data_IF_903346385292
#
_entry.id   IF_903346385292
#
_cell.length_a   1.000
_cell.length_b   1.000
_cell.length_c   1.000
_cell.angle_alpha   90.00
_cell.angle_beta   90.00
_cell.angle_gamma   90.00
#
_symmetry.space_group_name_H-M   'P 1'
#
loop_
_entity.id
_entity.type
_entity.pdbx_description
1 polymer ?
#
# COMPACT_ATOMS: atom_id res chain seq x y z
N UNK A 1 -46.00 46.62 1.91
CA UNK A 1 -44.38 46.01 1.57
C UNK A 1 -44.04 44.95 2.67
N UNK A 2 -44.52 45.27 4.06
CA UNK A 2 -43.60 44.33 5.12
C UNK A 2 -44.16 42.86 5.38
N UNK A 3 -44.77 42.05 4.72
CA UNK A 3 -44.79 40.39 4.09
C UNK A 3 -44.33 39.86 3.63
N UNK A 4 -43.75 41.01 2.53
CA UNK A 4 -42.77 39.75 1.76
C UNK A 4 -41.34 40.35 2.18
N UNK A 5 -40.83 40.79 2.99
CA UNK A 5 -39.49 40.39 3.53
C UNK A 5 -39.56 39.78 4.59
N UNK A 6 -40.35 38.89 5.21
CA UNK A 6 -40.50 38.21 6.35
C UNK A 6 -40.41 36.22 5.73
N UNK A 7 -41.03 36.39 4.55
CA UNK A 7 -41.43 35.15 3.85
C UNK A 7 -39.76 34.90 3.28
N UNK A 8 -38.97 35.70 2.64
CA UNK A 8 -37.82 35.79 2.46
C UNK A 8 -36.82 35.09 3.32
N UNK A 9 -36.88 35.61 4.72
CA UNK A 9 -35.81 35.79 5.59
C UNK A 9 -36.03 34.12 6.50
N UNK A 10 -37.43 33.53 6.29
CA UNK A 10 -38.05 32.50 6.96
C UNK A 10 -37.14 32.08 5.41
N UNK A 11 -37.46 31.58 4.19
CA UNK A 11 -36.82 30.66 3.09
C UNK A 11 -35.53 30.33 3.65
N UNK A 12 -34.33 31.54 3.57
CA UNK A 12 -33.12 31.84 3.87
C UNK A 12 -32.54 30.60 4.94
N UNK A 13 -33.42 31.16 6.01
CA UNK A 13 -33.46 30.01 7.52
C UNK A 13 -33.08 28.55 7.44
N UNK A 14 -34.12 28.07 6.48
CA UNK A 14 -34.67 27.09 6.06
C UNK A 14 -33.80 26.46 4.96
N UNK A 15 -32.94 26.50 4.36
CA UNK A 15 -31.65 26.28 3.45
C UNK A 15 -30.16 26.42 4.12
N UNK A 16 -30.70 26.79 5.65
CA UNK A 16 -29.28 26.71 6.52
C UNK A 16 -29.33 26.01 7.82
N UNK A 17 -30.52 24.59 7.62
CA UNK A 17 -30.47 23.98 8.93
C UNK A 17 -30.58 22.49 7.74
N UNK A 18 -29.35 21.55 7.76
CA UNK A 18 -29.37 20.16 7.76
C UNK A 18 -28.50 19.76 6.85
N UNK A 19 -27.59 20.51 6.05
CA UNK A 19 -26.43 19.58 5.37
C UNK A 19 -25.45 19.59 6.83
N UNK A 20 -25.59 19.19 8.01
CA UNK A 20 -24.34 18.79 8.63
C UNK A 20 -24.21 17.29 7.35
N UNK A 21 -22.95 18.08 6.60
CA UNK A 21 -22.22 16.76 6.12
C UNK A 21 -21.39 15.83 7.04
N UNK A 22 -22.08 15.17 7.33
CA UNK A 22 -21.19 14.09 8.05
C UNK A 22 -20.35 13.92 7.30
N UNK A 23 -18.84 14.24 7.20
CA UNK A 23 -17.93 13.40 6.19
C UNK A 23 -18.35 12.03 6.57
N UNK A 24 -18.26 11.17 5.26
CA UNK A 24 -18.58 10.16 5.07
C UNK A 24 -17.15 9.49 5.72
N UNK A 25 -16.63 8.48 6.50
CA UNK A 25 -15.22 8.44 6.52
C UNK A 25 -15.40 6.88 6.30
N UNK A 26 -15.00 7.13 4.60
CA UNK A 26 -14.87 5.86 3.66
C UNK A 26 -12.87 5.74 3.50
N UNK A 27 -12.60 4.93 3.20
CA UNK A 27 -11.38 4.74 2.90
C UNK A 27 -11.02 6.13 2.34
N UNK A 28 -9.88 6.53 2.08
CA UNK A 28 -9.41 7.38 1.10
C UNK A 28 -8.78 6.76 -0.38
N UNK A 29 -9.62 6.65 -1.56
CA UNK A 29 -9.58 6.20 -2.73
C UNK A 29 -8.73 6.98 -3.64
N UNK A 30 -7.68 6.22 -4.63
CA UNK A 30 -6.94 6.91 -5.67
C UNK A 30 -7.90 7.85 -6.51
N UNK A 31 -7.34 9.22 -7.04
CA UNK A 31 -8.23 9.74 -7.95
C UNK A 31 -7.71 8.99 -9.13
N UNK A 32 -9.03 9.35 -10.23
CA UNK A 32 -8.96 8.78 -11.58
C UNK A 32 -7.79 8.99 -12.51
N UNK A 33 -6.59 10.04 -12.04
CA UNK A 33 -5.33 10.43 -12.98
C UNK A 33 -4.36 9.36 -12.29
N UNK A 34 -4.20 8.91 -11.12
CA UNK A 34 -3.75 7.80 -10.62
C UNK A 34 -3.97 6.63 -11.51
N UNK A 35 -5.17 6.08 -11.27
CA UNK A 35 -6.30 5.04 -11.29
C UNK A 35 -6.19 4.47 -12.77
N UNK A 36 -5.79 5.78 -13.48
CA UNK A 36 -5.09 5.71 -15.02
C UNK A 36 -4.02 5.62 -15.49
N UNK A 37 -3.04 5.95 -14.21
CA UNK A 37 -1.38 5.87 -15.01
C UNK A 37 -0.99 4.01 -14.50
N UNK A 38 -1.43 3.64 -13.36
CA UNK A 38 -1.46 1.71 -12.94
C UNK A 38 -1.82 1.45 -14.01
N UNK A 39 -3.45 1.82 -14.07
CA UNK A 39 -4.01 0.86 -15.58
C UNK A 39 -2.77 0.66 -16.68
N UNK A 40 -2.47 2.25 -17.30
CA UNK A 40 -1.58 1.69 -18.38
C UNK A 40 0.25 1.45 -18.26
N UNK A 41 0.53 1.69 -17.26
CA UNK A 41 1.30 0.48 -17.12
C UNK A 41 1.56 -0.65 -16.71
N UNK A 42 0.25 -1.62 -16.25
CA UNK A 42 0.19 -2.70 -16.00
C UNK A 42 -0.41 -2.87 -17.36
N UNK A 43 -1.24 -2.64 -17.96
CA UNK A 43 -1.12 -2.97 -19.64
C UNK A 43 0.14 -3.24 -20.16
N UNK A 44 1.07 -2.15 -20.17
CA UNK A 44 2.45 -2.46 -21.10
C UNK A 44 3.12 -3.17 -20.52
N UNK A 45 3.34 -3.48 -19.16
CA UNK A 45 4.77 -3.95 -18.53
C UNK A 45 4.37 -4.65 -17.49
N UNK A 46 2.99 -5.52 -17.21
CA UNK A 46 2.86 -6.80 -16.32
C UNK A 46 1.75 -7.33 -16.86
N UNK A 47 0.91 -7.35 -17.89
CA UNK A 47 -0.34 -8.28 -18.78
C UNK A 47 0.51 -9.30 -19.03
N UNK A 48 1.58 -9.27 -20.02
CA UNK A 48 2.13 -10.78 -20.34
C UNK A 48 2.80 -11.31 -19.05
N UNK A 49 3.48 -10.58 -18.44
CA UNK A 49 4.26 -11.48 -17.41
C UNK A 49 3.40 -12.27 -16.55
N UNK A 50 1.85 -12.16 -16.12
CA UNK A 50 0.74 -12.39 -15.38
C UNK A 50 -0.02 -13.19 -16.46
N UNK A 51 0.47 -13.16 -17.66
CA UNK A 51 -0.52 -14.20 -18.83
C UNK A 51 0.62 -15.41 -18.27
N UNK A 52 1.55 -15.51 -18.68
CA UNK A 52 2.78 -16.60 -18.41
C UNK A 52 2.59 -17.59 -16.71
N UNK A 53 2.23 -16.28 -15.74
CA UNK A 53 2.12 -16.78 -14.66
C UNK A 53 0.38 -17.17 -14.29
N UNK A 54 -0.70 -17.81 -14.72
CA UNK A 54 -2.04 -17.75 -15.01
C UNK A 54 -2.61 -18.51 -14.08
N UNK A 55 -1.04 -19.55 -13.45
CA UNK A 55 -1.54 -21.25 -12.63
C UNK A 55 -1.11 -20.42 -11.43
N UNK A 56 -0.99 -19.82 -11.12
CA UNK A 56 -0.57 -19.39 -10.30
C UNK A 56 -0.86 -18.20 -9.41
N UNK A 57 -1.97 -17.28 -10.12
CA UNK A 57 -3.20 -16.36 -10.29
C UNK A 57 -4.61 -16.51 -10.58
N UNK A 58 -4.97 -17.93 -10.50
CA UNK A 58 -6.14 -18.29 -10.18
C UNK A 58 -6.62 -18.34 -11.55
N UNK A 59 -5.85 -18.46 -12.85
CA UNK A 59 -6.58 -18.15 -13.71
C UNK A 59 -6.28 -19.05 -15.55
N UNK A 60 -6.23 -20.48 -14.96
CA UNK A 60 -5.77 -21.98 -16.45
C UNK A 60 -6.75 -20.94 -17.39
N UNK A 61 -8.44 -21.15 -16.37
CA UNK A 61 -9.57 -21.33 -17.20
C UNK A 61 -10.46 -19.67 -17.01
N UNK A 62 -9.55 -19.23 -17.03
CA UNK A 62 -10.44 -17.29 -17.15
C UNK A 62 -10.07 -16.72 -18.11
N UNK A 63 -10.55 -15.71 -18.73
CA UNK A 63 -10.34 -14.45 -19.41
C UNK A 63 -8.63 -14.16 -19.41
N UNK A 64 -8.12 -13.58 -20.38
CA UNK A 64 -6.58 -13.03 -20.82
C UNK A 64 -6.54 -12.14 -19.54
N UNK A 65 -5.21 -11.94 -18.74
CA UNK A 65 -4.65 -11.09 -18.14
C UNK A 65 -4.74 -9.67 -18.94
N UNK A 66 -4.69 -9.25 -20.37
CA UNK A 66 -4.44 -8.72 -21.04
C UNK A 66 -6.25 -7.49 -21.12
N UNK A 67 -7.24 -8.74 -20.69
CA UNK A 67 -8.18 -7.51 -20.39
C UNK A 67 -8.78 -7.70 -18.82
N UNK A 68 -7.94 -7.72 -17.98
CA UNK A 68 -7.69 -7.81 -16.60
C UNK A 68 -8.36 -6.39 -16.48
N UNK A 69 -9.13 -5.52 -15.65
CA UNK A 69 -9.79 -4.29 -15.10
C UNK A 69 -8.87 -3.83 -13.70
N UNK A 70 -9.01 -2.92 -13.10
CA UNK A 70 -8.31 -2.53 -11.39
C UNK A 70 -9.61 -1.83 -11.21
N UNK A 71 -10.28 -2.20 -10.39
CA UNK A 71 -11.03 -1.78 -9.10
C UNK A 71 -10.83 -0.49 -8.53
N UNK A 72 -11.10 0.32 -7.71
CA UNK A 72 -10.89 1.11 -7.08
C UNK A 72 -9.54 1.07 -5.96
N UNK A 73 -8.45 1.75 -6.45
CA UNK A 73 -7.54 2.00 -5.37
C UNK A 73 -7.53 2.37 -3.88
N UNK A 74 -7.20 1.72 -3.05
CA UNK A 74 -7.50 2.41 -1.83
C UNK A 74 -6.00 2.54 -0.96
N UNK A 75 -6.02 3.62 -1.02
CA UNK A 75 -4.55 4.63 0.00
C UNK A 75 -4.78 3.47 1.37
N UNK A 76 -3.13 3.10 1.22
CA UNK A 76 -2.70 2.02 2.74
C UNK A 76 -1.81 3.16 3.35
N UNK A 77 -1.23 2.86 4.13
CA UNK A 77 -0.34 3.99 5.50
C UNK A 77 0.60 2.55 6.04
N UNK A 78 1.96 3.07 6.70
CA UNK A 78 2.34 2.54 7.29
C UNK A 78 2.55 3.44 8.43
N UNK A 79 3.09 2.79 9.54
CA UNK A 79 3.17 3.33 10.68
C UNK A 79 4.52 3.91 11.17
N UNK A 80 4.46 5.19 11.88
CA UNK A 80 5.53 5.78 12.26
C UNK A 80 5.68 6.12 13.83
N UNK A 81 6.86 5.32 14.44
CA UNK A 81 6.27 5.35 15.75
C UNK A 81 7.10 6.42 16.41
N UNK A 82 6.89 7.66 17.10
CA UNK A 82 7.53 8.73 17.74
C UNK A 82 7.23 8.65 19.76
N UNK A 83 8.36 7.89 20.04
CA UNK A 83 8.20 7.77 21.16
C UNK A 83 7.22 6.60 21.60
N UNK A 84 6.10 7.19 22.50
CA UNK A 84 4.66 6.61 22.83
C UNK A 84 3.31 6.87 22.00
N UNK A 85 3.79 7.43 20.45
CA UNK A 85 2.83 7.87 19.77
C UNK A 85 2.95 6.93 18.32
N UNK A 86 2.23 7.52 17.88
CA UNK A 86 1.89 6.46 16.37
C UNK A 86 1.37 7.64 14.99
N UNK A 87 1.72 7.41 14.06
CA UNK A 87 1.49 8.38 13.03
C UNK A 87 1.43 7.45 11.80
N UNK A 88 0.59 7.63 10.59
CA UNK A 88 0.53 7.01 9.81
C UNK A 88 0.31 8.22 8.86
N UNK A 89 1.62 7.38 7.71
CA UNK A 89 2.16 7.69 6.39
C UNK A 89 1.78 7.59 4.98
N UNK A 90 1.45 7.89 4.15
CA UNK A 90 0.31 7.24 2.65
C UNK A 90 1.31 7.03 2.17
N UNK A 91 1.61 5.34 1.91
CA UNK A 91 2.70 4.85 1.38
C UNK A 91 2.26 4.62 -0.05
N UNK A 92 1.05 4.33 -0.44
CA UNK A 92 0.91 4.06 -1.69
C UNK A 92 -0.89 3.91 -1.68
N UNK A 93 -0.84 3.32 -2.91
CA UNK A 93 -2.79 2.70 -3.11
C UNK A 93 -2.54 1.40 -3.74
N UNK A 94 -3.37 0.43 -2.99
CA UNK A 94 -3.82 -1.20 -3.57
C UNK A 94 -5.02 -0.77 -4.61
N UNK A 95 -4.85 -1.77 -5.76
CA UNK A 95 -5.88 -1.89 -6.59
C UNK A 95 -6.20 -3.34 -6.79
N UNK A 96 -7.60 -3.42 -6.21
CA UNK A 96 -7.99 -5.33 -6.76
C UNK A 96 -7.90 -5.30 -8.35
N UNK A 97 -7.70 -6.18 -9.04
CA UNK A 97 -7.50 -6.79 -10.46
C UNK A 97 -8.37 -7.69 -10.59
N UNK A 98 -8.89 -7.50 -11.49
CA UNK A 98 -10.63 -8.57 -11.85
C UNK A 98 -10.13 -8.68 -12.81
N UNK A 99 -10.22 -10.23 -12.98
CA UNK A 99 -10.23 -11.23 -14.29
C UNK A 99 -12.35 -11.49 -14.58
N UNK A 100 -12.63 -11.28 -15.47
CA UNK A 100 -14.48 -11.35 -15.65
C UNK A 100 -15.16 -11.39 -14.29
N UNK A 101 -15.07 -9.91 -13.53
CA UNK A 101 -15.44 -9.45 -12.83
C UNK A 101 -14.86 -10.64 -11.10
N UNK A 102 -14.53 -11.11 -11.67
CA UNK A 102 -13.70 -11.84 -9.92
C UNK A 102 -12.67 -11.29 -9.97
N UNK A 103 -12.12 -10.79 -8.50
CA UNK A 103 -10.78 -10.48 -7.94
C UNK A 103 -9.59 -11.69 -8.03
N UNK A 104 -8.43 -11.33 -8.90
CA UNK A 104 -7.67 -12.75 -9.06
C UNK A 104 -6.41 -12.34 -8.64
N UNK A 105 -6.02 -10.86 -8.06
CA UNK A 105 -4.58 -9.92 -7.57
C UNK A 105 -4.62 -8.57 -6.93
N UNK A 106 -4.11 -8.36 -6.47
CA UNK A 106 -3.92 -6.78 -5.77
C UNK A 106 -2.35 -6.15 -6.24
N UNK A 107 -2.86 -5.29 -7.38
CA UNK A 107 -1.91 -4.50 -7.41
C UNK A 107 -1.32 -3.47 -6.48
N UNK A 108 -0.15 -3.60 -6.02
CA UNK A 108 0.25 -2.45 -5.01
C UNK A 108 1.48 -1.03 -5.98
N UNK A 109 0.62 0.18 -5.50
CA UNK A 109 1.59 1.12 -6.25
C UNK A 109 2.04 2.01 -5.15
N UNK A 110 3.42 2.94 -5.50
CA UNK A 110 3.87 4.02 -4.79
C UNK A 110 4.63 4.85 -5.79
N UNK A 111 4.30 5.92 -5.24
CA UNK A 111 4.81 6.90 -5.56
C UNK A 111 6.50 7.32 -5.80
N UNK A 112 7.12 7.04 -7.02
CA UNK A 112 8.90 7.02 -7.09
C UNK A 112 8.80 7.53 -8.49
N UNK A 113 10.20 8.36 -8.11
CA UNK A 113 10.99 9.29 -8.75
C UNK A 113 10.01 10.61 -9.55
N UNK A 114 8.64 10.84 -9.64
CA UNK A 114 7.71 11.90 -9.33
C UNK A 114 6.45 11.19 -10.23
N UNK A 115 6.26 9.84 -10.10
CA UNK A 115 5.35 9.26 -11.18
C UNK A 115 4.86 7.96 -9.78
N UNK A 116 3.62 7.71 -9.82
CA UNK A 116 3.06 6.10 -9.66
C UNK A 116 3.13 5.50 -10.02
N UNK A 117 4.05 4.16 -9.48
CA UNK A 117 3.98 3.29 -10.72
C UNK A 117 4.27 1.88 -9.45
N UNK A 118 3.99 0.66 -10.11
CA UNK A 118 3.68 -0.84 -9.86
C UNK A 118 4.57 -1.20 -9.35
N UNK A 119 4.78 -1.33 -7.84
CA UNK A 119 6.05 -1.88 -7.60
C UNK A 119 5.40 -3.60 -6.97
N UNK A 120 4.59 -4.11 -6.87
CA UNK A 120 3.89 -5.57 -6.55
C UNK A 120 2.96 -5.51 -7.10
N UNK A 121 2.60 -6.90 -7.63
CA UNK A 121 1.45 -7.63 -7.68
C UNK A 121 0.92 -8.65 -7.03
N UNK A 122 0.27 -9.27 -6.43
CA UNK A 122 0.05 -10.52 -5.09
C UNK A 122 -1.37 -11.27 -5.32
N UNK A 123 -1.09 -12.36 -5.44
CA UNK A 123 -2.51 -13.09 -5.74
C UNK A 123 -3.49 -12.99 -4.73
N UNK A 124 -3.75 -11.99 -4.01
CA UNK A 124 -4.82 -11.88 -2.93
C UNK A 124 -5.94 -11.89 -3.76
N UNK A 125 -7.25 -13.01 -3.68
CA UNK A 125 -8.40 -12.49 -4.42
C UNK A 125 -9.34 -12.13 -3.32
N UNK A 126 -9.29 -11.72 -1.89
CA UNK A 126 -10.30 -11.65 -1.03
C UNK A 126 -10.46 -9.82 -1.10
N UNK A 127 -9.03 -9.32 -0.70
CA UNK A 127 -8.84 -7.87 -0.49
C UNK A 127 -10.35 -6.71 -0.78
N UNK A 128 -10.52 -6.83 -1.94
CA UNK A 128 -11.96 -5.96 -2.09
C UNK A 128 -13.32 -6.68 -0.89
N UNK A 129 -13.05 -7.69 -0.93
CA UNK A 129 -14.60 -8.15 -0.06
C UNK A 129 -14.33 -8.18 1.60
N UNK A 130 -13.11 -8.06 1.78
CA UNK A 130 -12.30 -7.70 3.13
C UNK A 130 -12.75 -5.97 3.41
N UNK A 131 -11.94 -5.29 2.35
CA UNK A 131 -12.11 -4.03 2.55
C UNK A 131 -13.76 -3.82 2.54
N UNK A 132 -14.69 -4.29 1.76
CA UNK A 132 -16.18 -3.84 1.99
C UNK A 132 -16.63 -4.51 2.88
N UNK A 133 -16.18 -5.68 3.59
CA UNK A 133 -16.85 -5.65 5.08
C UNK A 133 -16.64 -4.87 5.99
N UNK A 134 -15.28 -4.60 6.30
CA UNK A 134 -14.56 -3.53 7.49
C UNK A 134 -14.85 -2.16 6.82
N UNK A 135 -15.47 -1.46 6.08
CA UNK A 135 -16.65 -0.47 6.02
C UNK A 135 -17.73 -0.63 6.24
N UNK A 136 -18.53 -1.49 5.85
CA UNK A 136 -19.81 -1.84 6.47
C UNK A 136 -20.21 -1.86 7.90
N UNK A 137 -19.00 -2.53 8.62
CA UNK A 137 -18.84 -2.45 9.82
C UNK A 137 -18.56 -1.49 10.86
N UNK A 138 -17.59 -0.43 10.19
CA UNK A 138 -17.09 0.38 10.86
C UNK A 138 -17.10 1.83 10.35
N UNK A 139 -17.21 1.84 9.02
CA UNK A 139 -17.05 3.22 8.38
C UNK A 139 -18.54 4.54 9.20
N UNK A 140 -18.25 5.72 8.83
CA UNK A 140 -19.11 6.09 9.60
C UNK A 140 -18.82 7.25 10.92
N UNK A 141 -17.76 6.83 11.35
CA UNK A 141 -17.46 7.77 12.42
C UNK A 141 -16.09 8.35 12.35
N UNK A 142 -15.17 9.23 12.10
CA UNK A 142 -14.15 9.98 12.00
C UNK A 142 -12.72 9.51 10.82
N UNK A 143 -11.70 9.07 11.27
CA UNK A 143 -10.37 9.22 10.42
C UNK A 143 -10.33 7.36 10.36
N UNK A 144 -10.29 6.92 9.27
CA UNK A 144 -10.81 5.39 8.53
C UNK A 144 -9.86 5.39 7.69
N UNK A 145 -8.70 4.43 7.99
CA UNK A 145 -7.39 4.15 7.35
C UNK A 145 -6.57 2.50 7.25
N UNK A 146 -6.47 2.06 5.58
CA UNK A 146 -5.80 0.89 5.78
C UNK A 146 -4.48 0.86 6.48
N UNK A 147 -4.12 -0.06 7.38
CA UNK A 147 -2.57 -0.17 7.31
C UNK A 147 -1.85 -1.74 7.05
N UNK A 148 -1.44 -1.05 6.18
CA UNK A 148 -0.68 -2.29 5.77
C UNK A 148 1.00 -1.75 5.92
N UNK A 149 1.30 -2.46 6.85
CA UNK A 149 3.04 -2.47 6.96
C UNK A 149 3.86 -4.01 7.00
N UNK A 150 4.43 -4.08 5.87
CA UNK A 150 5.05 -5.10 5.80
C UNK A 150 6.14 -5.73 6.87
N UNK A 151 6.68 -4.08 7.12
CA UNK A 151 7.87 -4.04 8.32
C UNK A 151 7.61 -5.01 9.84
N UNK A 152 6.34 -4.76 10.24
CA UNK A 152 5.75 -5.08 11.42
C UNK A 152 4.69 -6.40 11.13
N UNK A 153 4.16 -6.53 9.75
CA UNK A 153 3.12 -7.93 9.66
C UNK A 153 2.22 -7.19 9.92
N UNK A 154 1.90 -6.05 10.03
CA UNK A 154 0.60 -5.36 10.44
C UNK A 154 -0.36 -5.22 8.48
N UNK A 155 -1.24 -5.72 8.99
CA UNK A 155 -2.38 -5.70 7.62
C UNK A 155 -4.11 -5.66 8.86
N UNK A 156 -4.32 -3.70 9.05
CA UNK A 156 -5.09 -3.48 10.21
C UNK A 156 -5.86 -2.48 9.07
N UNK A 157 -7.17 -2.40 9.79
CA UNK A 157 -7.97 -0.43 9.14
C UNK A 157 -7.56 -0.20 10.96
N UNK A 158 -7.32 1.11 10.72
CA UNK A 158 -7.16 1.92 11.50
C UNK A 158 -8.70 2.83 11.88
N UNK A 159 -9.11 3.49 12.92
CA UNK A 159 -10.04 3.70 12.69
C UNK A 159 -10.20 5.01 14.14
N UNK A 160 -10.04 6.11 13.72
CA UNK A 160 -10.62 7.44 14.87
C UNK A 160 -11.23 8.05 15.04
N UNK A 161 -12.58 7.10 15.90
CA UNK A 161 -13.90 7.58 16.23
C UNK A 161 -14.07 8.96 17.44
N UNK A 162 -15.16 9.75 17.78
CA UNK A 162 -14.76 10.47 19.32
C UNK A 162 -14.63 9.75 20.10
N UNK A 163 -15.28 8.28 20.25
CA UNK A 163 -15.26 7.21 20.87
C UNK A 163 -14.09 6.47 21.54
N UNK A 164 -13.83 5.97 20.53
CA UNK A 164 -12.54 5.05 20.40
C UNK A 164 -11.32 5.24 19.33
N UNK A 165 -10.67 4.67 19.49
CA UNK A 165 -8.81 4.92 18.73
C UNK A 165 -8.67 3.39 18.49
N UNK A 166 -8.50 2.67 17.23
CA UNK A 166 -8.24 1.13 17.34
C UNK A 166 -8.23 0.80 16.32
N UNK A 167 -7.27 -0.53 16.12
CA UNK A 167 -6.76 -1.06 14.79
C UNK A 167 -7.76 -2.69 14.41
N UNK A 168 -8.16 -2.48 13.36
CA UNK A 168 -8.81 -3.67 12.94
C UNK A 168 -7.92 -4.42 11.94
N UNK A 169 -7.75 -6.04 12.74
CA UNK A 169 -7.39 -6.87 11.62
C UNK A 169 -7.90 -7.42 10.79
N UNK A 170 -7.39 -7.48 9.46
CA UNK A 170 -8.44 -7.55 8.24
C UNK A 170 -8.46 -8.96 8.02
N UNK A 171 -7.73 -9.95 8.63
CA UNK A 171 -7.77 -11.14 8.69
C UNK A 171 -8.88 -11.88 9.83
N UNK A 172 -8.92 -11.39 10.68
CA UNK A 172 -9.68 -11.98 11.93
C UNK A 172 -10.61 -11.22 12.62
N UNK A 173 -10.23 -9.43 11.83
CA UNK A 173 -11.65 -8.70 12.70
C UNK A 173 -11.16 -8.29 13.90
N UNK A 174 -10.22 -8.64 14.62
CA UNK A 174 -9.41 -8.57 15.88
C UNK A 174 -9.27 -7.20 16.49
N UNK A 175 -10.26 -6.57 17.44
CA UNK A 175 -9.62 -4.93 17.58
C UNK A 175 -8.94 -5.03 18.55
N UNK A 176 -7.69 -4.19 18.53
CA UNK A 176 -6.81 -3.81 19.24
C UNK A 176 -6.42 -2.32 19.21
N UNK A 177 -5.91 -1.86 20.57
CA UNK A 177 -5.30 -0.21 21.05
C UNK A 177 -4.17 -0.15 20.40
N UNK A 178 -3.65 1.35 20.02
CA UNK A 178 -2.74 1.52 19.70
C UNK A 178 -1.94 1.41 20.60
N UNK A 179 -2.03 1.21 22.11
CA UNK A 179 -0.77 0.67 23.31
C UNK A 179 -0.23 -0.63 23.07
N UNK A 180 -1.22 -1.29 21.47
CA UNK A 180 -0.92 -2.71 21.63
C UNK A 180 0.04 -2.89 20.54
N UNK A 181 -0.66 -2.20 19.33
CA UNK A 181 0.00 -1.72 18.52
C UNK A 181 1.64 -1.25 18.33
N UNK A 182 1.64 -0.68 19.37
CA UNK A 182 3.30 -0.49 19.72
C UNK A 182 4.32 -1.39 20.27
N UNK A 183 3.35 -2.17 21.14
CA UNK A 183 3.87 -3.74 21.61
C UNK A 183 4.24 -4.29 20.45
N UNK A 184 3.08 -4.97 19.59
CA UNK A 184 3.49 -5.43 18.56
C UNK A 184 5.25 -5.01 17.50
N UNK A 185 4.87 -3.95 17.56
CA UNK A 185 5.88 -3.13 16.71
C UNK A 185 7.35 -3.14 17.19
N UNK A 186 7.11 -3.12 18.74
CA UNK A 186 8.61 -3.60 19.57
C UNK A 186 9.03 -4.74 19.55
N UNK A 187 8.24 -5.87 19.41
CA UNK A 187 8.31 -6.95 19.73
C UNK A 187 8.79 -7.67 17.96
N UNK A 188 8.27 -7.15 17.09
CA UNK A 188 9.06 -7.19 15.82
C UNK A 188 10.56 -6.79 15.87
N UNK A 189 11.08 -5.56 16.41
CA UNK A 189 11.90 -4.74 16.82
C UNK A 189 13.22 -5.82 17.35
N UNK A 190 12.93 -5.81 18.58
CA UNK A 190 13.31 -6.68 19.48
C UNK A 190 13.65 -8.51 18.98
N UNK A 191 12.96 -9.07 17.98
CA UNK A 191 13.01 -9.92 17.63
C UNK A 191 14.48 -9.96 16.51
N UNK A 192 14.06 -8.38 15.73
CA UNK A 192 15.40 -8.19 14.69
C UNK A 192 16.71 -8.03 15.37
N UNK A 193 16.67 -7.52 16.40
CA UNK A 193 17.92 -7.12 17.17
C UNK A 193 18.67 -8.15 17.92
N UNK A 194 17.74 -9.56 18.24
CA UNK A 194 17.81 -10.45 18.82
C UNK A 194 18.61 -11.08 18.13
N UNK A 195 18.08 -11.89 16.59
CA UNK A 195 18.48 -12.25 15.29
C UNK A 195 20.26 -11.59 15.04
N UNK A 196 20.62 -10.35 15.24
CA UNK A 196 21.38 -9.80 14.55
C UNK A 196 22.49 -9.87 15.42
N UNK A 197 22.18 -10.17 17.11
CA UNK A 197 23.46 -10.22 17.77
C UNK A 197 23.80 -11.92 17.95
N UNK A 198 22.69 -13.25 17.77
CA UNK A 198 23.31 -14.30 17.55
C UNK A 198 23.73 -14.73 16.94
N UNK A 199 23.71 -13.96 15.76
CA UNK A 199 24.14 -15.00 14.36
C UNK A 199 26.00 -14.20 14.30
N UNK A 200 27.34 -15.21 14.73
CA UNK A 200 28.27 -15.16 13.82
C UNK A 200 28.26 -15.68 12.21
N UNK A 201 27.52 -16.04 11.90
CA UNK A 201 27.25 -16.79 10.21
C UNK A 201 26.21 -15.49 9.80
N UNK A 202 26.79 -14.83 8.69
CA UNK A 202 25.93 -14.21 7.77
C UNK A 202 25.25 -14.64 6.85
N UNK A 203 24.39 -14.84 7.49
CA UNK A 203 22.77 -15.52 6.56
C UNK A 203 21.37 -14.20 6.82
N UNK A 204 21.38 -12.91 6.10
CA UNK A 204 20.24 -11.99 6.75
C UNK A 204 18.60 -12.86 5.94
N UNK A 205 17.89 -13.65 6.88
CA UNK A 205 16.71 -14.11 5.84
C UNK A 205 15.99 -12.87 6.31
N UNK A 206 15.12 -12.40 5.09
CA UNK A 206 13.98 -11.90 5.12
C UNK A 206 12.89 -11.95 4.58
N UNK A 207 11.74 -12.01 4.65
CA UNK A 207 10.68 -12.29 4.11
C UNK A 207 9.58 -13.96 5.10
N UNK A 208 8.45 -13.51 5.50
CA UNK A 208 7.73 -14.39 5.75
C UNK A 208 6.20 -14.07 6.85
N UNK A 209 5.14 -13.84 6.12
CA UNK A 209 3.79 -14.26 6.24
C UNK A 209 3.57 -15.06 5.84
N UNK A 210 2.46 -15.57 7.10
CA UNK A 210 1.82 -16.67 7.60
C UNK A 210 2.30 -18.16 7.03
N UNK A 211 2.57 -18.96 7.47
CA UNK A 211 3.26 -20.45 7.24
C UNK A 211 2.04 -21.17 5.94
N UNK A 212 2.42 -21.29 5.15
CA UNK A 212 1.57 -22.31 3.88
C UNK A 212 2.97 -23.20 3.58
N UNK A 213 3.72 -24.18 3.99
CA UNK A 213 4.42 -24.32 3.49
C UNK A 213 4.28 -25.31 2.27
N UNK A 214 5.04 -25.30 1.01
CA UNK A 214 5.55 -26.50 0.22
C UNK A 214 6.92 -26.59 0.20
N UNK A 215 7.11 -27.85 0.33
CA UNK A 215 8.47 -28.78 0.01
C UNK A 215 8.55 -28.45 -1.31
N UNK A 216 10.51 -28.50 -1.41
CA UNK A 216 11.03 -28.57 -2.41
C UNK A 216 11.81 -27.42 -3.31
N UNK A 217 12.73 -26.62 -2.51
CA UNK A 217 13.95 -26.62 -3.00
C UNK A 217 14.83 -26.65 -4.12
N UNK A 218 14.71 -25.31 -4.73
CA UNK A 218 15.29 -24.96 -6.18
C UNK A 218 15.52 -23.62 -5.75
N UNK A 219 17.06 -22.95 -5.04
CA UNK A 219 17.62 -21.94 -5.32
C UNK A 219 18.03 -21.31 -6.83
N UNK A 220 17.23 -20.72 -7.07
CA UNK A 220 17.40 -19.69 -8.37
C UNK A 220 18.57 -18.77 -8.09
N UNK A 221 19.79 -18.86 -8.42
CA UNK A 221 21.23 -18.44 -8.62
C UNK A 221 20.93 -16.96 -9.66
N UNK A 222 19.58 -16.39 -9.97
CA UNK A 222 19.41 -15.10 -10.99
C UNK A 222 19.66 -14.01 -9.87
N UNK A 223 18.85 -14.12 -8.58
CA UNK A 223 18.65 -12.62 -7.51
C UNK A 223 20.23 -12.06 -7.14
N UNK A 224 21.00 -12.91 -6.62
CA UNK A 224 22.13 -12.15 -6.68
C UNK A 224 23.04 -12.08 -7.66
N UNK A 225 22.46 -12.06 -8.69
CA UNK A 225 23.30 -11.96 -10.26
C UNK A 225 22.97 -10.49 -10.73
N UNK A 226 21.43 -10.68 -10.67
CA UNK A 226 20.75 -8.95 -10.53
C UNK A 226 21.15 -7.61 -9.97
N UNK A 227 21.22 -8.74 -8.22
CA UNK A 227 21.89 -7.16 -7.33
C UNK A 227 23.38 -6.91 -7.82
N UNK A 228 23.86 -7.73 -7.84
CA UNK A 228 25.40 -7.38 -8.72
C UNK A 228 25.63 -6.53 -9.40
N UNK A 229 25.06 -7.01 -10.68
CA UNK A 229 24.69 -5.98 -11.89
C UNK A 229 24.44 -4.65 -11.67
N UNK A 230 23.21 -4.41 -11.33
CA UNK A 230 22.58 -2.71 -10.78
C UNK A 230 23.56 -2.43 -10.03
N UNK A 231 24.80 -2.74 -9.17
CA UNK A 231 25.75 -2.17 -8.33
C UNK A 231 26.63 -1.58 -9.29
N UNK A 232 26.82 -2.20 -10.56
CA UNK A 232 28.25 -1.94 -11.23
C UNK A 232 27.33 -0.68 -12.26
N UNK A 233 26.21 -0.67 -12.48
CA UNK A 233 25.47 0.70 -13.43
C UNK A 233 25.36 1.96 -12.50
N UNK A 234 25.65 2.07 -11.17
CA UNK A 234 25.29 3.15 -10.20
C UNK A 234 27.08 3.54 -9.78
N UNK A 235 28.03 2.38 -10.18
CA UNK A 235 29.14 3.30 -9.77
C UNK A 235 29.83 3.45 -10.79
N UNK A 236 30.04 3.06 -11.91
CA UNK A 236 31.03 3.10 -13.04
C UNK A 236 30.62 4.93 -13.60
N UNK A 237 29.44 5.33 -13.60
CA UNK A 237 28.91 6.83 -14.14
C UNK A 237 29.16 7.72 -13.12
N UNK A 238 29.66 7.50 -11.87
CA UNK A 238 29.96 8.67 -10.63
C UNK A 238 31.25 8.59 -10.50
N UNK A 239 32.58 7.33 -10.78
CA UNK A 239 33.88 7.53 -11.12
C UNK A 239 34.38 8.26 -12.37
N UNK A 240 33.64 7.85 -13.57
CA UNK A 240 34.06 8.91 -14.74
C UNK A 240 33.48 10.64 -14.56
N UNK A 241 32.40 11.03 -13.51
CA UNK A 241 32.11 11.96 -13.67
C UNK A 241 32.93 12.91 -13.01
N UNK A 242 33.50 12.10 -11.56
CA UNK A 242 34.43 12.71 -10.82
C UNK A 242 35.95 13.14 -11.36
N UNK A 243 36.23 12.12 -12.40
CA UNK A 243 37.53 12.30 -12.93
C UNK A 243 37.60 13.66 -14.25
N UNK A 244 36.41 13.67 -14.69
CA UNK A 244 36.40 14.93 -15.94
C UNK A 244 36.29 15.90 -15.01
N UNK A 245 35.65 15.78 -14.08
CA UNK A 245 35.49 17.36 -13.43
C UNK A 245 36.80 18.09 -12.79
N UNK A 246 38.03 16.74 -12.12
CA UNK A 246 39.54 17.20 -12.06
C UNK A 246 40.55 17.60 -13.82
N UNK A 247 39.95 17.21 -14.53
CA UNK A 247 40.62 17.52 -15.53
C UNK A 247 40.26 18.56 -15.89
N UNK A 248 39.02 18.57 -16.41
CA UNK A 248 38.38 20.57 -16.57
C UNK A 248 39.09 22.12 -15.45
N UNK A 249 39.05 20.99 -14.19
CA UNK A 249 39.52 21.78 -13.12
C UNK A 249 41.15 22.56 -13.29
N UNK A 250 41.95 21.89 -14.21
CA UNK A 250 43.35 21.67 -14.41
C UNK A 250 44.03 22.45 -15.27
N UNK A 251 42.94 23.27 -16.24
CA UNK A 251 43.61 24.25 -17.67
C UNK A 251 42.91 25.49 -17.74
N UNK A 252 42.97 26.16 -16.47
CA UNK A 252 42.91 27.46 -15.93
C UNK A 252 43.72 28.24 -15.24
N UNK A 253 44.68 27.76 -15.13
CA UNK A 253 45.91 27.98 -14.64
C UNK A 253 47.32 28.44 -15.56
#
# INVERSE_FOLDING_TARGET
MKIRAIILTVLFALFTLGNAVYADSSLETAGADIKGAIAREYTEYYADTLEAQRTSFHGSDKASFHEATLGEGVAYYQVNVHGDSLSHELTGYKFPLYLEGTQVAVVDATFESGAWKIFNISNHDDFDSAIKRVEAEYAGNGKFELIDDKRYNLNYVYTNSTINEEYINLTNDESISPAEILNVISESVDSLNNLNRNSNDGVILVGGGPNVSPSDNQTSLLLPIILFGLSLAFAVPLIAIATQRRRASGTLE
#
